data_IF_371346674935
#
_entry.id   IF_371346674935
#
_cell.length_a   1.000
_cell.length_b   1.000
_cell.length_c   1.000
_cell.angle_alpha   90.00
_cell.angle_beta   90.00
_cell.angle_gamma   90.00
#
_symmetry.space_group_name_H-M   'P 1'
#
loop_
_entity.id
_entity.type
_entity.pdbx_description
1 polymer ?
#
# COMPACT_ATOMS: atom_id res chain seq x y z
N UNK A 1 -10.51 20.52 -24.49
CA UNK A 1 -9.05 20.70 -23.55
C UNK A 1 -9.23 19.66 -23.03
N UNK A 2 -7.92 18.85 -23.24
CA UNK A 2 -7.54 17.42 -22.69
C UNK A 2 -7.98 17.31 -21.33
N UNK A 3 -8.31 17.90 -19.90
CA UNK A 3 -9.15 17.83 -19.05
C UNK A 3 -10.29 17.24 -18.99
N UNK A 4 -11.14 18.20 -20.09
CA UNK A 4 -12.50 18.00 -20.03
C UNK A 4 -12.97 16.31 -20.51
N UNK A 5 -12.07 15.90 -21.71
CA UNK A 5 -11.90 14.12 -21.75
C UNK A 5 -11.56 13.67 -20.66
N UNK A 6 -10.85 13.66 -19.81
CA UNK A 6 -10.51 12.88 -18.13
C UNK A 6 -11.42 13.32 -17.64
N UNK A 7 -12.62 14.19 -17.69
CA UNK A 7 -13.64 14.19 -16.51
C UNK A 7 -14.47 13.80 -17.42
N UNK A 8 -14.81 13.04 -19.05
CA UNK A 8 -15.95 12.11 -19.26
C UNK A 8 -15.25 10.55 -19.40
N UNK A 9 -14.31 10.54 -19.36
CA UNK A 9 -13.37 9.30 -19.25
C UNK A 9 -14.06 9.15 -17.31
N UNK A 10 -14.97 7.62 -17.29
CA UNK A 10 -14.97 7.30 -15.75
C UNK A 10 -13.95 6.59 -15.28
N UNK A 11 -12.53 7.09 -16.38
CA UNK A 11 -11.55 6.22 -15.60
C UNK A 11 -10.80 6.79 -14.59
N UNK A 12 -10.13 6.02 -13.46
CA UNK A 12 -9.34 6.26 -12.37
C UNK A 12 -8.21 6.95 -12.24
N UNK A 13 -8.17 8.37 -11.68
CA UNK A 13 -6.95 9.25 -11.57
C UNK A 13 -5.70 8.78 -11.59
N UNK A 14 -4.55 9.14 -12.11
CA UNK A 14 -3.30 8.99 -12.42
C UNK A 14 -2.86 8.56 -10.99
N UNK A 15 -2.98 9.55 -10.20
CA UNK A 15 -3.16 9.20 -8.59
C UNK A 15 -3.27 7.86 -8.00
N UNK A 16 -4.54 7.53 -8.55
CA UNK A 16 -5.15 6.48 -7.57
C UNK A 16 -4.53 5.11 -8.32
N UNK A 17 -4.53 5.23 -9.27
CA UNK A 17 -3.69 3.99 -10.49
C UNK A 17 -2.57 3.72 -9.30
N UNK A 18 -1.33 4.80 -9.59
CA UNK A 18 -0.14 4.80 -8.52
C UNK A 18 0.16 4.19 -7.35
N UNK A 19 -0.94 4.96 -6.28
CA UNK A 19 -1.60 4.23 -5.34
C UNK A 19 -1.95 2.36 -5.22
N UNK A 20 -2.82 2.39 -6.10
CA UNK A 20 -2.56 0.79 -6.29
C UNK A 20 -1.72 0.40 -6.18
N UNK A 21 -0.80 0.60 -8.09
CA UNK A 21 0.64 -0.16 -7.75
C UNK A 21 1.27 -0.08 -7.17
N UNK A 22 1.59 0.63 -6.28
CA UNK A 22 2.83 0.76 -5.33
C UNK A 22 2.55 -0.51 -3.84
N UNK A 23 0.75 -0.32 -3.57
CA UNK A 23 0.20 -1.32 -2.49
C UNK A 23 0.19 -2.66 -2.89
N UNK A 24 0.24 -2.75 -4.20
CA UNK A 24 0.17 -4.14 -5.00
C UNK A 24 1.43 -4.80 -4.82
N UNK A 25 2.78 -3.54 -5.36
CA UNK A 25 3.76 -4.27 -4.88
C UNK A 25 4.84 -4.88 -3.28
N UNK A 26 3.68 -3.97 -2.19
CA UNK A 26 4.06 -4.11 -1.12
C UNK A 26 3.77 -5.55 -0.89
N UNK A 27 2.30 -5.73 -1.33
CA UNK A 27 1.44 -7.19 -0.86
C UNK A 27 2.52 -7.90 -2.07
N UNK A 28 2.98 -7.82 -2.87
CA UNK A 28 3.84 -8.77 -3.65
C UNK A 28 5.22 -9.12 -2.76
N UNK A 29 6.07 -8.13 -1.82
CA UNK A 29 6.82 -8.32 -1.04
C UNK A 29 6.71 -8.89 -0.06
N UNK A 30 5.34 -8.75 0.75
CA UNK A 30 5.41 -8.99 1.79
C UNK A 30 5.16 -10.76 1.78
N UNK A 31 4.27 -10.87 0.91
CA UNK A 31 3.58 -12.23 0.39
C UNK A 31 4.60 -13.64 -0.29
N UNK A 32 6.00 -12.70 -0.57
CA UNK A 32 7.33 -13.47 -0.63
C UNK A 32 6.74 -13.69 -2.33
N UNK A 33 5.97 -13.07 -3.11
CA UNK A 33 5.98 -13.26 -4.57
C UNK A 33 7.24 -12.46 -5.70
N UNK A 34 8.13 -12.28 -4.95
CA UNK A 34 8.72 -11.30 -5.20
C UNK A 34 10.17 -11.90 -4.26
N UNK A 35 11.32 -12.06 -4.85
CA UNK A 35 12.42 -12.28 -4.26
C UNK A 35 13.14 -11.09 -3.52
N UNK A 36 12.35 -10.29 -2.73
CA UNK A 36 13.05 -9.33 -1.68
C UNK A 36 12.97 -9.70 -0.28
N UNK A 37 13.93 -9.61 0.44
CA UNK A 37 13.93 -9.89 1.80
C UNK A 37 13.31 -9.26 2.93
N UNK A 38 11.61 -9.80 2.79
CA UNK A 38 11.37 -8.65 3.88
C UNK A 38 11.92 -8.18 4.75
N UNK A 39 12.39 -8.84 5.60
CA UNK A 39 12.60 -9.34 7.13
C UNK A 39 14.16 -8.50 6.95
N UNK A 40 14.93 -8.13 6.10
CA UNK A 40 16.40 -7.34 6.09
C UNK A 40 16.12 -6.07 5.58
N UNK A 41 14.88 -5.20 5.29
CA UNK A 41 14.11 -4.11 5.14
C UNK A 41 13.05 -3.42 6.35
N UNK A 42 12.56 -4.73 6.35
CA UNK A 42 11.40 -4.46 7.34
C UNK A 42 11.19 -5.50 8.22
N UNK A 43 9.86 -4.76 9.40
CA UNK A 43 9.45 -5.19 10.21
C UNK A 43 8.21 -5.48 10.97
N UNK A 44 7.25 -6.38 11.01
CA UNK A 44 5.83 -6.01 11.74
C UNK A 44 6.08 -5.24 12.65
N UNK A 45 5.41 -4.61 13.24
CA UNK A 45 4.81 -4.03 14.40
C UNK A 45 4.31 -4.70 15.58
N UNK A 46 5.54 -5.53 16.73
CA UNK A 46 5.03 -6.73 17.33
C UNK A 46 4.18 -5.65 18.32
N UNK A 47 4.18 -4.58 18.40
CA UNK A 47 3.03 -3.47 19.57
C UNK A 47 1.84 -4.28 19.68
N UNK A 48 1.40 -4.15 20.65
CA UNK A 48 -0.03 -5.15 21.16
C UNK A 48 -0.84 -4.21 19.95
N UNK A 49 -1.76 -4.90 19.50
CA UNK A 49 -2.98 -4.65 18.78
C UNK A 49 -3.63 -3.32 19.28
N UNK A 50 -3.85 -2.04 18.42
CA UNK A 50 -4.94 -0.89 18.98
C UNK A 50 -6.31 -1.88 18.10
N UNK A 51 -7.40 -1.37 18.13
CA UNK A 51 -8.83 -0.56 17.47
C UNK A 51 -8.03 -0.52 15.73
N UNK A 52 -6.94 0.36 15.66
CA UNK A 52 -6.90 0.91 14.17
C UNK A 52 -5.75 -0.09 13.75
N UNK A 53 -5.11 -1.16 14.35
CA UNK A 53 -3.84 -1.56 13.85
C UNK A 53 -4.40 -3.22 13.36
N UNK A 54 -3.99 -3.64 12.33
CA UNK A 54 -4.21 -5.05 11.66
C UNK A 54 -3.02 -5.97 12.29
N UNK A 55 -3.05 -7.30 12.13
CA UNK A 55 -1.78 -8.21 12.28
C UNK A 55 -0.51 -7.75 11.08
N UNK A 56 -0.49 -7.70 9.89
CA UNK A 56 0.11 -6.76 9.00
C UNK A 56 0.86 -6.21 8.95
N UNK A 57 0.25 -5.08 10.21
CA UNK A 57 1.20 -3.51 10.25
C UNK A 57 2.39 -3.18 9.98
N UNK A 58 3.40 -2.51 9.75
CA UNK A 58 4.72 -2.50 9.34
C UNK A 58 5.42 -1.16 10.22
N UNK A 59 6.13 -1.57 10.94
CA UNK A 59 6.90 -0.62 11.74
C UNK A 59 7.64 0.56 10.88
N UNK A 60 6.73 2.26 10.42
CA UNK A 60 7.18 2.93 10.06
C UNK A 60 8.76 3.12 9.65
N UNK A 61 9.34 3.42 8.87
CA UNK A 61 10.67 3.94 8.66
C UNK A 61 10.93 5.59 9.01
N UNK A 62 11.85 5.91 9.91
CA UNK A 62 12.43 7.10 10.23
C UNK A 62 12.81 7.98 9.01
N UNK A 63 11.91 8.97 9.08
CA UNK A 63 12.13 9.81 7.73
C UNK A 63 12.57 11.15 8.39
N UNK A 64 13.93 11.51 7.59
CA UNK A 64 14.20 12.98 7.96
C UNK A 64 14.32 14.23 6.62
N UNK A 65 14.30 13.34 5.70
CA UNK A 65 14.07 14.26 4.13
C UNK A 65 12.56 14.01 3.28
N UNK A 66 12.30 15.41 3.00
CA UNK A 66 11.02 14.98 2.22
C UNK A 66 11.00 13.87 0.72
N UNK A 67 12.50 14.31 0.37
CA UNK A 67 12.57 13.04 -0.82
C UNK A 67 13.13 11.43 -0.53
N UNK A 68 13.24 11.40 0.93
CA UNK A 68 12.63 10.06 1.24
C UNK A 68 11.20 9.77 2.06
N UNK A 69 10.75 10.46 2.49
CA UNK A 69 9.52 10.53 2.53
C UNK A 69 8.06 9.98 1.75
N UNK A 70 8.61 10.70 0.72
CA UNK A 70 7.86 10.15 -0.83
C UNK A 70 8.64 9.32 -1.49
N UNK A 71 9.73 8.71 -1.23
CA UNK A 71 9.95 7.16 -1.82
C UNK A 71 9.23 6.26 -1.50
N UNK A 72 9.52 5.01 -2.26
CA UNK A 72 8.75 3.95 -1.85
C UNK A 72 8.18 3.73 -0.48
N UNK A 73 9.41 3.16 0.25
CA UNK A 73 8.82 2.70 1.58
C UNK A 73 8.04 3.66 2.17
N UNK A 74 8.56 4.53 2.67
CA UNK A 74 7.87 5.10 4.00
C UNK A 74 6.69 5.89 3.54
N UNK A 75 6.32 6.18 2.12
CA UNK A 75 5.40 6.33 1.50
C UNK A 75 3.64 5.20 1.59
N UNK A 76 4.26 3.94 0.88
CA UNK A 76 3.35 3.04 0.21
C UNK A 76 3.17 2.34 2.33
N UNK A 77 4.73 2.12 3.14
CA UNK A 77 4.26 1.46 4.38
C UNK A 77 2.90 2.61 5.04
N UNK A 78 2.89 4.11 4.72
CA UNK A 78 1.99 4.36 5.45
C UNK A 78 0.50 4.35 4.89
N UNK A 79 0.53 4.56 4.06
CA UNK A 79 -1.01 3.95 2.53
C UNK A 79 -0.87 2.47 3.30
N UNK A 80 -0.34 1.48 3.48
CA UNK A 80 -0.65 -0.08 4.07
C UNK A 80 -1.56 0.26 5.16
N UNK A 81 -0.66 0.75 6.29
CA UNK A 81 -1.08 0.30 7.71
C UNK A 81 -2.62 1.14 7.95
N UNK A 82 -3.01 1.92 7.18
CA UNK A 82 -4.44 2.76 6.98
C UNK A 82 -5.16 1.68 6.26
N UNK A 83 -4.90 0.71 5.85
CA UNK A 83 -5.92 -0.30 4.76
C UNK A 83 -6.86 -1.02 5.86
N UNK A 84 -7.96 -1.59 5.58
CA UNK A 84 -9.18 -2.18 6.68
C UNK A 84 -8.45 -3.99 6.83
N UNK A 85 -8.51 -3.84 7.88
CA UNK A 85 -7.98 -5.50 7.82
C UNK A 85 -8.46 -6.39 7.10
N UNK A 86 -9.31 -6.47 6.75
CA UNK A 86 -10.16 -7.47 6.15
C UNK A 86 -9.88 -7.33 4.27
N UNK A 87 -9.13 -6.02 3.72
CA UNK A 87 -8.26 -6.27 2.22
C UNK A 87 -7.25 -6.64 2.82
N UNK A 88 -6.09 -6.41 4.08
CA UNK A 88 -4.87 -6.42 4.20
C UNK A 88 -5.01 -8.20 4.31
N UNK A 89 -6.16 -9.22 4.72
CA UNK A 89 -6.75 -10.31 5.12
C UNK A 89 -6.85 -11.22 4.28
N UNK A 90 -6.35 -10.42 2.77
CA UNK A 90 -6.55 -11.29 1.67
C UNK A 90 -5.94 -12.02 1.16
N UNK A 91 -5.58 -13.68 0.69
CA UNK A 91 -4.61 -14.50 -0.18
C UNK A 91 -4.35 -14.34 -1.51
N UNK A 92 -5.14 -13.87 -2.05
CA UNK A 92 -4.70 -13.47 -3.59
C UNK A 92 -4.76 -11.60 -4.09
N UNK A 93 -3.36 -11.92 -4.35
CA UNK A 93 -2.27 -10.19 -5.45
C UNK A 93 -3.86 -10.10 -6.10
N UNK A 94 -5.05 -10.88 -7.10
CA UNK A 94 -6.13 -10.44 -7.88
C UNK A 94 -7.27 -9.70 -6.49
N UNK A 95 -7.57 -10.42 -5.73
CA UNK A 95 -8.76 -9.98 -4.75
C UNK A 95 -7.98 -8.82 -4.09
N UNK A 96 -7.11 -8.59 -3.80
CA UNK A 96 -6.40 -7.84 -3.25
C UNK A 96 -6.07 -6.25 -3.97
N UNK A 97 -6.12 -6.40 -5.12
CA UNK A 97 -6.21 -5.35 -5.92
C UNK A 97 -7.95 -4.76 -6.22
N UNK A 98 -8.19 -5.99 -6.37
CA UNK A 98 -10.02 -5.29 -6.41
C UNK A 98 -10.56 -4.39 -5.39
N UNK A 99 -10.02 -5.31 -4.06
CA UNK A 99 -10.80 -4.61 -2.86
C UNK A 99 -9.83 -3.31 -2.73
N UNK A 100 -8.65 -3.23 -2.76
CA UNK A 100 -7.98 -1.93 -2.76
C UNK A 100 -8.40 -0.85 -3.52
N UNK A 101 -8.85 -1.61 -5.10
CA UNK A 101 -9.29 -0.24 -6.40
C UNK A 101 -11.22 0.16 -5.56
N UNK A 102 -11.82 -0.67 -5.32
CA UNK A 102 -12.78 -0.41 -4.66
C UNK A 102 -12.70 0.66 -3.58
N UNK A 103 -12.00 -0.02 -2.34
CA UNK A 103 -11.47 1.15 -1.75
C UNK A 103 -11.26 2.64 -2.12
N UNK A 104 -10.41 2.82 -2.45
CA UNK A 104 -9.31 4.13 -3.38
C UNK A 104 -10.49 5.53 -4.25
#
# INVERSE_FOLDING_TARGET
SITNLRQLSELPTLQSRRKLHRLQMLYNILNGNIRMGFTDYMQYNSARPTRWKHSKTIVRPRVKTNAYQFSFFPRTIAEWNELPCDIVGLSSVHAFTNAVQDYL
#
